data_IF_436398090267
#
_entry.id   IF_436398090267
#
_cell.length_a   1.000
_cell.length_b   1.000
_cell.length_c   1.000
_cell.angle_alpha   90.00
_cell.angle_beta   90.00
_cell.angle_gamma   90.00
#
_symmetry.space_group_name_H-M   'P 1'
#
loop_
_entity.id
_entity.type
_entity.pdbx_description
1 polymer ?
#
# COMPACT_ATOMS: atom_id res chain seq x y z
N UNK A 1 -17.36 -17.27 7.11
CA UNK A 1 -16.31 -17.86 7.43
C UNK A 1 -14.70 -17.33 7.26
N UNK A 2 -14.48 -17.44 8.63
CA UNK A 2 -12.88 -16.85 8.34
C UNK A 2 -12.26 -18.14 7.89
N UNK A 3 -11.30 -17.79 6.84
CA UNK A 3 -10.32 -18.63 6.14
C UNK A 3 -9.29 -19.01 6.58
N UNK A 4 -8.04 -19.66 6.87
CA UNK A 4 -7.16 -19.33 7.37
C UNK A 4 -6.45 -19.62 5.77
N UNK A 5 -4.92 -18.81 5.78
CA UNK A 5 -3.87 -18.86 4.85
C UNK A 5 -2.56 -19.21 5.39
N UNK A 6 -2.16 -20.47 4.56
CA UNK A 6 -0.84 -21.30 5.20
C UNK A 6 -0.04 -21.15 4.19
N UNK A 7 1.64 -21.01 4.67
CA UNK A 7 2.13 -20.81 3.92
C UNK A 7 3.93 -20.96 4.24
N UNK A 8 4.53 -21.41 3.60
CA UNK A 8 6.22 -22.16 3.76
C UNK A 8 6.61 -21.00 2.95
N UNK A 9 7.72 -20.43 4.41
CA UNK A 9 8.40 -19.52 4.43
C UNK A 9 9.64 -19.95 4.59
N UNK A 10 11.11 -19.65 4.19
CA UNK A 10 12.42 -20.10 4.77
C UNK A 10 12.74 -19.77 6.77
N UNK A 11 12.93 -20.44 7.81
CA UNK A 11 12.98 -19.94 9.03
C UNK A 11 13.98 -18.84 8.78
N UNK A 12 15.12 -18.78 8.02
CA UNK A 12 16.10 -17.89 8.12
C UNK A 12 15.79 -16.45 8.52
N UNK A 13 14.32 -16.40 7.31
CA UNK A 13 14.19 -14.75 7.33
C UNK A 13 13.59 -14.48 8.95
N UNK A 14 13.01 -15.01 9.85
CA UNK A 14 12.37 -15.04 11.09
C UNK A 14 13.73 -15.26 11.96
N UNK A 15 14.88 -15.52 11.68
CA UNK A 15 15.98 -15.88 12.78
C UNK A 15 15.95 -14.65 13.60
N UNK A 16 15.67 -14.17 14.81
CA UNK A 16 15.51 -13.60 15.76
C UNK A 16 14.77 -12.91 15.82
N UNK A 17 13.32 -13.25 15.61
CA UNK A 17 11.96 -12.46 15.95
C UNK A 17 11.18 -13.94 16.84
N UNK A 18 10.47 -13.77 17.57
CA UNK A 18 8.96 -14.14 17.98
C UNK A 18 8.39 -15.03 17.03
N UNK A 19 8.45 -16.31 17.64
CA UNK A 19 7.95 -17.21 17.02
C UNK A 19 6.19 -17.29 17.09
N UNK A 20 5.90 -16.67 18.35
CA UNK A 20 4.54 -15.92 18.76
C UNK A 20 3.75 -15.75 17.81
N UNK A 21 2.62 -16.38 17.77
CA UNK A 21 1.57 -16.12 16.49
C UNK A 21 1.41 -14.67 16.56
N UNK A 22 0.77 -14.03 17.42
CA UNK A 22 0.56 -12.78 17.55
C UNK A 22 1.95 -11.79 16.65
N UNK A 23 3.04 -12.15 17.03
CA UNK A 23 3.77 -11.14 16.53
C UNK A 23 4.14 -11.98 15.18
N UNK A 24 3.98 -12.60 14.83
CA UNK A 24 3.90 -13.28 13.24
C UNK A 24 2.54 -12.54 12.55
N UNK A 25 1.94 -12.26 12.79
CA UNK A 25 0.21 -12.03 12.41
C UNK A 25 0.58 -10.77 12.30
N UNK A 26 1.43 -9.97 13.23
CA UNK A 26 1.36 -8.41 13.08
C UNK A 26 2.54 -7.87 12.35
N UNK A 27 3.90 -8.79 12.04
CA UNK A 27 4.44 -8.87 11.08
C UNK A 27 4.18 -8.97 9.33
N UNK A 28 3.24 -9.67 9.49
CA UNK A 28 2.44 -10.05 8.01
C UNK A 28 1.65 -8.67 7.43
N UNK A 29 0.74 -8.50 8.92
CA UNK A 29 0.14 -7.24 8.52
C UNK A 29 0.79 -6.16 8.20
N UNK A 30 1.92 -5.36 9.10
CA UNK A 30 2.93 -4.58 8.77
C UNK A 30 3.16 -4.60 7.42
N UNK A 31 3.60 -6.33 6.73
CA UNK A 31 4.08 -6.30 5.07
C UNK A 31 3.39 -6.26 4.74
N UNK A 32 1.80 -6.22 4.53
CA UNK A 32 0.80 -6.07 3.65
C UNK A 32 0.66 -5.07 3.62
N UNK A 33 0.49 -3.88 4.29
CA UNK A 33 0.71 -2.34 4.06
C UNK A 33 1.51 -1.94 3.22
N UNK A 34 3.14 -2.32 3.82
CA UNK A 34 4.01 -1.84 3.16
C UNK A 34 4.21 -1.92 1.28
N UNK A 35 3.81 -3.24 1.29
CA UNK A 35 3.71 -4.21 -0.49
C UNK A 35 2.87 -3.42 -0.70
N UNK A 36 1.48 -3.06 -0.18
CA UNK A 36 0.33 -2.57 -1.40
C UNK A 36 0.67 -0.92 -1.34
N UNK A 37 1.40 -0.21 -0.50
CA UNK A 37 2.14 1.64 -0.64
C UNK A 37 3.05 0.96 -1.31
N UNK A 38 4.23 0.60 -1.65
CA UNK A 38 5.03 -0.22 -3.08
C UNK A 38 4.66 -0.51 -4.17
N UNK A 39 3.54 -1.30 -3.90
CA UNK A 39 3.08 -1.24 -5.07
C UNK A 39 2.73 -0.12 -5.93
N UNK A 40 0.87 0.77 -4.79
CA UNK A 40 0.32 2.18 -5.21
C UNK A 40 1.59 2.72 -6.03
N UNK A 41 2.61 3.26 -5.44
CA UNK A 41 3.76 4.27 -5.39
C UNK A 41 3.97 3.58 -7.13
N UNK A 42 4.70 2.77 -7.07
CA UNK A 42 5.22 2.26 -8.76
C UNK A 42 4.14 1.93 -9.83
N UNK A 43 2.46 1.73 -9.51
CA UNK A 43 1.49 1.84 -10.28
C UNK A 43 1.51 3.66 -10.92
N UNK A 44 1.35 4.70 -9.70
CA UNK A 44 1.25 6.00 -9.91
C UNK A 44 2.86 6.19 -10.99
N UNK A 45 3.61 5.85 -10.63
CA UNK A 45 5.15 6.02 -11.56
C UNK A 45 5.01 5.40 -12.92
N UNK A 46 4.46 4.63 -13.32
CA UNK A 46 3.99 3.66 -14.27
C UNK A 46 3.24 4.46 -15.01
N UNK A 47 2.55 5.68 -14.72
CA UNK A 47 1.57 6.26 -15.27
C UNK A 47 -0.06 5.18 -15.37
N UNK A 48 0.09 4.31 -14.76
CA UNK A 48 -1.31 3.63 -14.57
C UNK A 48 -2.57 4.63 -13.89
N UNK A 49 -2.66 5.33 -13.22
CA UNK A 49 -3.40 6.78 -13.19
C UNK A 49 -3.20 7.52 -11.97
N UNK A 50 -3.77 8.16 -11.14
CA UNK A 50 -3.54 9.10 -10.14
C UNK A 50 -3.47 9.04 -8.82
N UNK A 51 -2.75 9.66 -7.56
CA UNK A 51 -2.75 8.73 -6.41
C UNK A 51 -4.01 8.30 -5.84
N UNK A 52 -4.79 8.83 -6.11
CA UNK A 52 -6.20 8.72 -5.70
C UNK A 52 -6.92 7.42 -6.13
N UNK A 53 -6.79 7.11 -7.84
CA UNK A 53 -7.15 6.00 -8.08
C UNK A 53 -6.51 5.20 -7.31
N UNK A 54 -5.05 5.08 -7.58
CA UNK A 54 -4.14 4.06 -7.14
C UNK A 54 -4.46 3.34 -5.70
N UNK A 55 -4.90 4.71 -4.96
CA UNK A 55 -4.99 4.54 -3.21
C UNK A 55 -6.44 3.76 -2.89
N UNK A 56 -7.36 3.93 -3.75
CA UNK A 56 -8.72 3.49 -4.24
C UNK A 56 -8.64 1.49 -4.32
N UNK A 57 -8.08 1.42 -5.68
CA UNK A 57 -7.72 0.10 -5.54
C UNK A 57 -6.96 -0.74 -5.38
N UNK A 58 -5.92 -0.21 -4.31
CA UNK A 58 -5.33 -0.79 -3.01
C UNK A 58 -5.53 -1.05 -1.97
N UNK A 59 -6.57 -0.28 -1.84
CA UNK A 59 -7.70 -0.30 -0.39
C UNK A 59 -6.74 0.36 0.55
N UNK A 60 -5.78 1.58 0.39
CA UNK A 60 -5.01 2.54 1.22
C UNK A 60 -5.76 3.75 1.26
N UNK A 61 -5.78 4.12 2.42
CA UNK A 61 -6.39 5.94 2.64
C UNK A 61 -5.13 6.67 1.68
N UNK A 62 -5.51 7.04 1.01
CA UNK A 62 -5.02 8.60 -0.42
C UNK A 62 -3.90 9.52 0.51
N UNK A 63 -4.74 10.38 1.78
CA UNK A 63 -4.02 11.10 2.50
C UNK A 63 -2.56 10.53 3.13
N UNK A 64 -2.45 9.11 3.44
CA UNK A 64 -1.33 8.55 3.92
C UNK A 64 -0.09 8.21 2.94
N UNK A 65 -1.26 7.63 1.29
CA UNK A 65 -0.27 7.20 0.55
C UNK A 65 0.52 8.83 -0.24
N UNK A 66 -0.03 9.62 -0.26
CA UNK A 66 0.31 10.81 -0.48
C UNK A 66 1.70 11.03 0.50
N UNK A 67 1.77 11.02 1.70
CA UNK A 67 2.74 11.44 2.92
C UNK A 67 3.77 10.06 2.46
N UNK A 68 3.30 9.07 2.11
CA UNK A 68 4.40 8.25 1.85
C UNK A 68 5.04 8.30 0.34
N UNK A 69 4.26 8.55 -0.70
CA UNK A 69 5.02 9.16 -1.86
C UNK A 69 6.06 10.68 -1.77
N UNK A 70 5.73 11.68 -0.62
CA UNK A 70 6.87 12.80 -0.63
C UNK A 70 7.64 11.92 0.39
N UNK A 71 7.52 10.90 0.78
CA UNK A 71 8.96 10.22 1.59
C UNK A 71 9.93 9.77 0.66
N UNK A 72 8.58 8.95 -0.38
CA UNK A 72 9.85 8.69 -1.24
C UNK A 72 10.54 9.17 -2.57
N UNK A 73 10.32 10.65 -2.41
CA UNK A 73 10.93 11.70 -3.13
C UNK A 73 9.80 11.79 -4.23
N UNK A 74 8.15 11.86 -4.42
CA UNK A 74 7.94 11.72 -4.89
C UNK A 74 6.98 12.83 -5.21
N UNK A 75 6.95 14.13 -5.38
CA UNK A 75 6.00 14.82 -5.52
C UNK A 75 4.96 14.88 -6.35
N UNK A 76 3.55 14.58 -5.80
CA UNK A 76 2.51 14.43 -7.01
C UNK A 76 1.95 15.74 -7.27
N UNK A 77 2.45 15.93 -8.34
CA UNK A 77 2.07 16.91 -9.27
C UNK A 77 0.11 16.24 -9.87
N UNK A 78 -0.53 17.49 -9.17
CA UNK A 78 -1.77 17.78 -9.47
C UNK A 78 -2.10 17.76 -10.81
N UNK A 79 -2.10 17.40 -11.97
CA UNK A 79 -2.52 16.66 -13.49
C UNK A 79 -3.78 17.46 -13.50
N UNK A 80 -4.33 18.00 -14.61
CA UNK A 80 -5.69 17.90 -14.82
C UNK A 80 -6.34 16.85 -14.90
N UNK A 81 -6.27 15.49 -15.27
CA UNK A 81 -6.56 14.58 -14.70
C UNK A 81 -6.81 14.39 -13.29
N UNK A 82 -6.05 14.28 -12.47
CA UNK A 82 -6.15 14.27 -11.16
C UNK A 82 -7.39 15.01 -10.38
N UNK A 83 -7.42 16.38 -11.15
CA UNK A 83 -8.17 17.25 -10.87
C UNK A 83 -9.96 16.31 -11.48
N UNK A 84 -10.12 16.03 -12.50
CA UNK A 84 -10.95 15.71 -13.09
C UNK A 84 -11.90 14.17 -12.20
N UNK A 85 -10.61 13.30 -11.88
CA UNK A 85 -10.76 12.63 -11.17
C UNK A 85 -11.34 12.69 -9.34
N UNK A 86 -10.91 13.83 -8.88
CA UNK A 86 -11.06 13.96 -7.63
C UNK A 86 -12.59 14.63 -7.63
N UNK A 87 -13.08 15.87 -8.80
CA UNK A 87 -14.03 16.68 -9.04
C UNK A 87 -14.95 15.56 -8.99
N UNK A 88 -14.82 14.43 -9.48
CA UNK A 88 -15.80 13.44 -10.09
C UNK A 88 -16.54 12.48 -8.78
N UNK A 89 -15.64 12.48 -7.60
CA UNK A 89 -15.88 11.99 -6.22
C UNK A 89 -16.82 12.79 -5.40
N UNK A 90 -17.08 13.57 -5.97
CA UNK A 90 -18.05 14.88 -4.84
C UNK A 90 -19.59 14.61 -5.60
N UNK A 91 -20.07 14.13 -6.42
CA UNK A 91 -21.26 14.21 -6.80
C UNK A 91 -22.40 12.93 -6.72
#
# INVERSE_FOLDING_TARGET
MEQDVTVKIPRAWIKGLSEEELTLKQIIRLGIYQFKVERAIQLYRDGVGSLGYVAEQMGLNKQDLIREARHHNIDPEFSDQTIQEELSEWQ
#
